data_IF_289293093887
#
_entry.id   IF_289293093887
#
_cell.length_a   1.000
_cell.length_b   1.000
_cell.length_c   1.000
_cell.angle_alpha   90.00
_cell.angle_beta   90.00
_cell.angle_gamma   90.00
#
_symmetry.space_group_name_H-M   'P 1'
#
loop_
_entity.id
_entity.type
_entity.pdbx_description
1 polymer ?
#
# COMPACT_ATOMS: atom_id res chain seq x y z
N UNK A 1 -57.00 28.89 -5.68
CA UNK A 1 -56.22 28.22 -4.52
C UNK A 1 -55.70 26.97 -4.70
N UNK A 2 -54.35 26.69 -4.83
CA UNK A 2 -53.76 25.03 -5.17
C UNK A 2 -52.51 25.83 -5.69
N UNK A 3 -51.70 25.90 -5.27
CA UNK A 3 -50.10 26.58 -5.88
C UNK A 3 -49.58 25.41 -6.55
N UNK A 4 -49.13 25.01 -7.69
CA UNK A 4 -47.81 23.64 -8.10
C UNK A 4 -47.14 23.70 -7.44
N UNK A 5 -46.59 22.30 -6.75
CA UNK A 5 -45.08 21.94 -6.36
C UNK A 5 -44.48 21.75 -7.54
N UNK A 6 -43.32 22.72 -7.82
CA UNK A 6 -42.60 21.89 -8.90
C UNK A 6 -41.69 20.73 -8.25
N UNK A 7 -41.22 19.90 -8.76
CA UNK A 7 -40.71 18.78 -8.92
C UNK A 7 -39.02 18.94 -9.00
N UNK A 8 -38.16 19.34 -7.88
CA UNK A 8 -36.90 19.52 -8.31
C UNK A 8 -36.11 18.02 -8.87
N UNK A 9 -35.90 18.34 -10.16
CA UNK A 9 -34.98 17.15 -10.91
C UNK A 9 -33.25 17.08 -9.98
N UNK A 10 -33.63 15.79 -9.58
CA UNK A 10 -32.16 15.39 -8.97
C UNK A 10 -30.87 16.44 -9.62
N UNK A 11 -30.44 17.07 -9.06
CA UNK A 11 -28.96 17.91 -9.59
C UNK A 11 -27.37 16.96 -9.85
N UNK A 12 -26.49 17.10 -10.54
CA UNK A 12 -25.60 16.25 -11.44
C UNK A 12 -24.92 16.26 -10.17
N UNK A 13 -25.17 16.33 -9.09
CA UNK A 13 -23.90 15.71 -8.00
C UNK A 13 -24.30 14.51 -7.22
N UNK A 14 -25.49 13.96 -7.48
CA UNK A 14 -25.51 12.28 -7.15
C UNK A 14 -25.50 11.53 -7.87
N UNK A 15 -25.24 11.90 -9.26
CA UNK A 15 -24.38 10.93 -10.47
C UNK A 15 -22.99 10.83 -9.84
N UNK A 16 -22.42 11.75 -9.63
CA UNK A 16 -20.81 11.36 -9.23
C UNK A 16 -20.55 10.44 -7.85
N UNK A 17 -21.44 10.80 -6.89
CA UNK A 17 -20.99 9.98 -5.67
C UNK A 17 -21.02 8.67 -6.04
N UNK A 18 -22.66 8.47 -6.78
CA UNK A 18 -22.49 7.06 -6.92
C UNK A 18 -21.70 6.27 -7.51
N UNK A 19 -21.54 6.95 -8.86
CA UNK A 19 -19.99 6.21 -9.30
C UNK A 19 -18.60 5.84 -8.75
N UNK A 20 -18.36 6.94 -7.89
CA UNK A 20 -17.45 6.60 -7.12
C UNK A 20 -17.63 5.48 -6.08
N UNK A 21 -18.36 5.73 -5.42
CA UNK A 21 -18.70 4.55 -4.47
C UNK A 21 -18.94 3.27 -5.45
N UNK A 22 -19.60 2.73 -6.99
CA UNK A 22 -19.58 1.84 -7.17
C UNK A 22 -18.20 1.34 -7.69
N UNK A 23 -16.64 2.27 -8.32
CA UNK A 23 -15.76 1.42 -8.65
C UNK A 23 -14.78 0.71 -7.65
N UNK A 24 -15.16 1.45 -6.49
CA UNK A 24 -14.29 0.91 -5.31
C UNK A 24 -15.33 -0.57 -4.71
N UNK A 25 -16.55 0.14 -4.50
CA UNK A 25 -17.12 -1.67 -3.92
C UNK A 25 -17.06 -2.62 -5.35
N UNK A 26 -16.57 -2.89 -5.94
CA UNK A 26 -16.52 -3.43 -7.24
C UNK A 26 -15.26 -4.20 -7.04
N UNK A 27 -14.15 -3.40 -7.15
CA UNK A 27 -12.87 -3.97 -6.21
C UNK A 27 -12.82 -4.88 -5.29
N UNK A 28 -13.58 -4.75 -4.21
CA UNK A 28 -13.81 -5.30 -3.25
C UNK A 28 -14.83 -6.63 -3.35
N UNK A 29 -15.60 -6.43 -4.45
CA UNK A 29 -16.66 -7.37 -4.50
C UNK A 29 -16.22 -8.44 -6.00
N UNK A 30 -14.71 -8.12 -5.96
CA UNK A 30 -14.26 -8.96 -7.07
C UNK A 30 -13.76 -10.19 -6.85
N UNK A 31 -14.39 -11.51 -6.51
CA UNK A 31 -14.42 -12.65 -6.99
C UNK A 31 -13.62 -13.67 -7.38
N UNK A 32 -12.55 -12.92 -8.04
CA UNK A 32 -11.70 -13.70 -8.81
C UNK A 32 -10.64 -14.08 -7.78
N UNK A 33 -10.57 -15.38 -7.48
CA UNK A 33 -9.60 -15.67 -6.20
C UNK A 33 -7.85 -15.49 -6.93
N UNK A 34 -6.84 -15.36 -6.12
CA UNK A 34 -5.83 -14.81 -6.33
C UNK A 34 -4.91 -16.71 -6.90
N UNK A 35 -4.30 -16.65 -7.69
CA UNK A 35 -3.91 -17.40 -8.33
C UNK A 35 -2.85 -18.38 -7.20
N UNK A 36 -3.34 -19.97 -7.47
CA UNK A 36 -2.34 -20.77 -6.37
C UNK A 36 -0.39 -20.34 -6.62
N UNK A 37 -0.32 -19.59 -7.61
CA UNK A 37 1.22 -19.25 -7.96
C UNK A 37 1.32 -18.20 -7.60
N UNK A 38 0.40 -17.36 -7.51
CA UNK A 38 0.20 -15.72 -6.68
C UNK A 38 0.89 -15.74 -5.65
N UNK A 39 -0.02 -16.77 -4.37
CA UNK A 39 -0.01 -16.74 -3.18
C UNK A 39 1.53 -17.84 -2.77
N UNK A 40 1.88 -18.28 -3.70
CA UNK A 40 2.88 -19.15 -3.64
C UNK A 40 4.20 -18.01 -3.32
N UNK A 41 4.05 -16.88 -4.51
CA UNK A 41 5.27 -16.19 -4.60
C UNK A 41 5.12 -15.13 -3.20
N UNK A 42 3.67 -14.64 -3.01
CA UNK A 42 3.60 -13.79 -2.13
C UNK A 42 4.18 -13.82 -0.53
N UNK A 43 3.82 -15.88 -0.35
CA UNK A 43 4.51 -16.14 1.02
C UNK A 43 5.58 -16.48 1.09
N UNK A 44 6.86 -16.67 -0.08
CA UNK A 44 7.92 -17.00 -0.19
C UNK A 44 8.10 -15.58 0.15
N UNK A 45 7.97 -14.47 -0.07
CA UNK A 45 8.32 -13.01 0.28
C UNK A 45 7.70 -13.07 2.20
N UNK A 46 6.85 -13.41 2.23
CA UNK A 46 6.69 -13.01 3.73
C UNK A 46 7.56 -14.26 4.73
N UNK A 47 7.91 -15.34 4.36
CA UNK A 47 9.31 -16.09 4.95
C UNK A 47 10.50 -15.44 4.86
N UNK A 48 10.45 -15.16 3.84
CA UNK A 48 11.91 -14.00 3.63
C UNK A 48 11.91 -12.54 4.97
N UNK A 49 10.44 -12.44 5.36
CA UNK A 49 10.79 -11.30 6.36
C UNK A 49 10.44 -12.17 7.83
N UNK A 50 10.02 -13.30 7.33
CA UNK A 50 9.84 -13.49 8.91
C UNK A 50 8.22 -13.23 9.37
N UNK A 51 7.78 -13.26 8.55
CA UNK A 51 6.20 -12.80 9.17
C UNK A 51 5.39 -13.70 8.38
N UNK A 52 4.54 -14.46 9.18
CA UNK A 52 2.99 -15.15 8.80
C UNK A 52 1.76 -14.02 9.17
N UNK A 53 1.16 -13.99 8.22
CA UNK A 53 0.17 -13.50 8.36
C UNK A 53 -0.88 -14.42 8.38
N UNK A 54 -2.02 -14.13 8.89
CA UNK A 54 -3.45 -14.78 9.35
C UNK A 54 -4.28 -15.37 8.17
N UNK A 55 -4.18 -14.47 6.90
CA UNK A 55 -4.71 -14.23 5.64
C UNK A 55 -3.57 -14.32 4.35
N UNK A 56 -3.68 -15.71 3.72
CA UNK A 56 -2.89 -15.51 2.28
C UNK A 56 -3.36 -14.33 1.22
N UNK A 57 -4.53 -14.24 1.33
CA UNK A 57 -5.42 -13.22 0.19
C UNK A 57 -4.11 -11.87 0.24
N UNK A 58 -4.61 -11.61 1.87
CA UNK A 58 -3.56 -10.14 2.42
C UNK A 58 -2.15 -10.14 1.89
N UNK A 59 -1.26 -11.42 1.87
CA UNK A 59 -0.08 -11.11 1.65
C UNK A 59 -0.36 -11.10 0.17
N UNK A 60 -0.87 -11.87 -0.66
CA UNK A 60 -0.96 -11.06 -2.20
C UNK A 60 -1.39 -9.73 -2.54
N UNK A 61 -2.41 -9.68 -1.91
CA UNK A 61 -2.84 -7.84 -1.70
C UNK A 61 -1.95 -7.05 -1.53
N UNK A 62 -1.22 -6.99 -0.91
CA UNK A 62 0.05 -6.32 -0.29
C UNK A 62 1.16 -6.27 -1.21
N UNK A 63 1.25 -6.92 -2.14
CA UNK A 63 1.93 -6.87 -3.28
C UNK A 63 1.78 -6.60 -4.66
N UNK A 64 0.37 -6.51 -4.52
CA UNK A 64 -0.48 -5.93 -6.19
C UNK A 64 -0.75 -4.19 -5.99
N UNK A 65 -0.01 -4.32 -7.10
CA UNK A 65 -0.14 -2.86 -7.62
C UNK A 65 -1.12 -2.35 -8.24
N UNK A 66 -2.22 -0.91 -8.54
CA UNK A 66 -3.42 -0.40 -9.22
C UNK A 66 -3.08 -1.00 -10.45
N UNK A 67 -1.66 -0.42 -10.96
CA UNK A 67 -1.23 -0.76 -12.80
C UNK A 67 -1.55 -2.42 -12.86
N UNK A 68 -1.63 -3.39 -12.30
CA UNK A 68 -2.05 -4.61 -12.32
C UNK A 68 -3.34 -5.05 -12.59
N UNK A 69 -3.60 -5.99 -14.04
CA UNK A 69 -4.53 -5.99 -14.10
C UNK A 69 -6.21 -5.77 -14.15
N UNK A 70 -5.92 -3.98 -14.40
CA UNK A 70 -6.95 -2.81 -14.50
C UNK A 70 -7.01 -2.29 -13.27
N UNK A 71 -6.84 -2.68 -11.87
CA UNK A 71 -7.14 -2.54 -10.68
C UNK A 71 -8.79 -3.37 -10.28
N UNK A 72 -8.87 -4.66 -11.59
CA UNK A 72 -10.18 -5.34 -11.03
C UNK A 72 -9.69 -6.59 -10.16
N UNK A 73 -9.02 -6.39 -9.27
CA UNK A 73 -8.51 -7.47 -8.46
C UNK A 73 -8.33 -6.11 -6.70
N UNK A 74 -8.06 -6.73 -5.48
CA UNK A 74 -7.68 -5.83 -4.69
C UNK A 74 -6.38 -5.30 -4.42
N UNK A 75 -6.29 -4.59 -4.79
CA UNK A 75 -4.79 -3.78 -5.08
C UNK A 75 -4.40 -3.31 -3.38
N UNK A 76 -3.31 -2.80 -3.33
CA UNK A 76 -2.16 -2.71 -2.41
C UNK A 76 -2.52 -0.95 -1.49
N UNK A 77 -3.47 -0.26 -2.28
CA UNK A 77 -3.25 1.32 -1.86
C UNK A 77 -3.63 2.16 -0.97
N UNK A 78 -5.22 1.04 -0.61
CA UNK A 78 -5.34 1.30 1.18
C UNK A 78 -4.27 0.79 2.08
N UNK A 79 -3.27 -0.35 1.83
CA UNK A 79 -2.51 -1.24 2.72
C UNK A 79 -1.09 0.19 2.90
N UNK A 80 -1.07 0.45 1.71
CA UNK A 80 -0.13 1.59 1.52
C UNK A 80 0.10 2.65 2.18
N UNK A 81 -1.56 3.18 2.24
CA UNK A 81 -1.99 4.86 2.87
C UNK A 81 -1.51 4.55 4.19
N UNK A 82 -2.32 3.08 4.96
CA UNK A 82 -2.15 2.76 6.73
C UNK A 82 -0.82 2.43 6.73
N UNK A 83 0.01 1.96 6.14
CA UNK A 83 1.39 1.82 6.31
C UNK A 83 2.29 2.68 6.35
N UNK A 84 2.63 3.80 5.14
CA UNK A 84 3.10 4.80 5.21
C UNK A 84 2.66 5.72 6.70
N UNK A 85 1.22 6.07 6.61
CA UNK A 85 0.99 7.03 8.23
C UNK A 85 1.59 6.03 9.40
N UNK A 86 1.66 4.93 9.43
CA UNK A 86 2.24 4.27 10.49
C UNK A 86 3.76 4.47 10.35
N UNK A 87 4.27 3.77 9.50
CA UNK A 87 5.99 4.81 9.11
C UNK A 87 6.22 6.07 9.64
N UNK A 88 5.22 6.82 8.96
CA UNK A 88 5.53 8.37 9.25
C UNK A 88 5.50 8.61 10.97
N UNK A 89 4.46 7.90 11.29
CA UNK A 89 4.40 8.69 13.28
C UNK A 89 5.82 7.76 13.75
N UNK A 90 5.64 6.62 13.28
CA UNK A 90 7.08 5.38 14.25
C UNK A 90 8.05 6.54 14.02
N UNK A 91 8.32 6.23 12.83
CA UNK A 91 9.75 7.21 12.55
C UNK A 91 10.06 8.63 13.49
N UNK A 92 8.76 9.03 13.43
CA UNK A 92 8.98 10.47 13.93
C UNK A 92 9.23 10.37 15.39
N UNK A 93 8.39 9.22 16.14
CA UNK A 93 8.95 8.53 17.42
C UNK A 93 9.98 8.64 17.97
N UNK A 94 10.72 7.85 16.74
CA UNK A 94 12.28 6.89 17.14
C UNK A 94 13.25 8.53 17.08
N UNK A 95 12.87 9.31 15.89
CA UNK A 95 13.89 10.83 15.96
C UNK A 95 13.44 11.43 16.81
N UNK A 96 12.33 11.57 17.64
CA UNK A 96 11.91 12.47 18.67
C UNK A 96 12.72 12.88 19.54
N UNK A 97 13.82 14.12 19.64
CA UNK A 97 14.47 14.59 20.58
C UNK A 97 14.17 16.22 20.81
N UNK A 98 14.18 16.54 21.83
CA UNK A 98 13.68 17.81 22.57
C UNK A 98 14.61 18.53 21.76
N UNK A 99 16.40 18.16 21.62
CA UNK A 99 17.23 19.03 21.74
C UNK A 99 17.11 19.39 19.64
N UNK A 100 16.55 18.78 18.98
CA UNK A 100 16.29 18.78 17.76
C UNK A 100 15.64 19.96 17.15
N UNK A 101 15.58 20.82 16.66
CA UNK A 101 14.55 21.60 15.33
C UNK A 101 13.64 21.05 15.23
N UNK A 102 12.27 21.41 14.57
CA UNK A 102 11.22 20.66 13.65
C UNK A 102 12.01 20.49 12.35
N UNK A 103 12.55 21.30 11.55
CA UNK A 103 13.27 20.93 10.80
C UNK A 103 13.70 20.12 10.76
N UNK A 104 15.09 19.77 11.72
CA UNK A 104 15.98 18.80 11.47
C UNK A 104 15.30 17.10 11.93
N UNK A 105 13.96 17.25 12.64
CA UNK A 105 13.34 16.22 12.56
C UNK A 105 12.68 15.86 11.17
N UNK A 106 11.95 16.96 10.55
CA UNK A 106 10.98 16.51 9.42
C UNK A 106 12.16 16.18 8.69
N UNK A 107 13.58 16.41 8.02
CA UNK A 107 14.30 16.08 7.62
C UNK A 107 14.89 14.11 7.50
N UNK A 108 15.02 14.21 9.00
CA UNK A 108 15.51 13.03 9.26
C UNK A 108 14.58 11.90 8.97
N UNK A 109 13.03 12.56 9.17
CA UNK A 109 11.83 11.37 8.83
C UNK A 109 12.01 11.22 7.47
N UNK A 110 11.66 12.04 6.40
CA UNK A 110 11.95 11.76 5.02
C UNK A 110 13.10 11.48 4.56
N UNK A 111 14.02 11.69 5.49
CA UNK A 111 15.51 11.05 4.53
C UNK A 111 15.30 9.33 5.06
N UNK A 112 14.55 8.71 6.17
CA UNK A 112 14.43 7.62 6.44
C UNK A 112 13.46 6.92 5.59
N UNK A 113 12.58 7.47 5.49
CA UNK A 113 10.71 6.73 4.20
C UNK A 113 11.23 7.94 3.32
N UNK A 114 12.35 8.26 2.08
CA UNK A 114 12.62 8.44 1.28
C UNK A 114 12.30 6.77 0.15
N UNK A 115 11.58 6.77 -0.78
CA UNK A 115 11.16 6.19 -2.54
C UNK A 115 12.45 5.01 -2.61
N UNK A 116 13.75 5.45 -2.54
CA UNK A 116 14.89 5.00 -3.08
C UNK A 116 15.55 4.30 -1.59
N UNK A 117 15.47 4.43 -0.79
CA UNK A 117 15.49 3.67 0.50
C UNK A 117 14.45 2.46 0.80
N UNK A 118 13.26 2.71 0.81
CA UNK A 118 12.40 1.62 0.74
C UNK A 118 12.37 0.71 -0.39
N UNK A 119 12.38 1.14 -1.31
CA UNK A 119 12.81 0.09 -2.52
C UNK A 119 14.06 -0.66 -3.07
N UNK A 120 15.04 -0.19 -1.87
CA UNK A 120 16.05 -0.99 -1.84
C UNK A 120 16.02 -1.54 -0.75
N UNK A 121 15.01 -1.67 0.34
CA UNK A 121 14.70 -2.30 0.97
C UNK A 121 14.32 -3.74 0.58
N UNK A 122 12.77 -3.22 0.28
CA UNK A 122 12.18 -4.16 -0.41
C UNK A 122 12.70 -5.09 -1.82
N UNK A 123 13.63 -4.72 -2.35
CA UNK A 123 14.68 -5.76 -3.29
C UNK A 123 15.16 -6.14 -2.72
N UNK A 124 15.92 -6.09 -1.44
CA UNK A 124 16.90 -7.25 -0.62
C UNK A 124 16.40 -8.53 0.10
N UNK A 125 14.77 -8.15 -0.28
CA UNK A 125 13.57 -8.95 0.53
C UNK A 125 13.07 -9.79 -0.92
N UNK A 126 13.74 -9.45 -1.85
CA UNK A 126 13.07 -10.28 -2.92
C UNK A 126 11.78 -9.90 -3.53
N UNK A 127 10.78 -8.88 -3.09
CA UNK A 127 9.46 -7.95 -3.47
C UNK A 127 10.05 -7.85 -4.84
N UNK A 128 10.77 -7.56 -5.26
CA UNK A 128 10.80 -7.37 -6.94
C UNK A 128 10.46 -8.69 -8.01
N UNK A 129 10.56 -9.91 -7.41
CA UNK A 129 10.19 -11.06 -7.82
C UNK A 129 9.38 -11.49 -7.72
N UNK A 130 8.04 -10.75 -6.93
CA UNK A 130 7.06 -11.21 -6.48
C UNK A 130 5.73 -10.36 -6.99
N UNK A 131 6.27 -9.79 -6.91
CA UNK A 131 5.35 -7.83 -6.95
C UNK A 131 4.42 -8.30 -8.53
N UNK A 132 2.95 -7.80 -7.92
CA UNK A 132 2.16 -7.57 -9.33
C UNK A 132 2.16 -6.40 -9.86
N UNK A 133 2.61 -5.99 -11.39
CA UNK A 133 2.46 -4.83 -11.39
C UNK A 133 2.81 -4.39 -12.79
N UNK A 134 2.34 -3.61 -13.60
CA UNK A 134 2.75 -3.41 -14.99
C UNK A 134 3.45 -2.19 -15.23
N UNK A 135 4.60 -2.06 -16.21
CA UNK A 135 5.59 -0.63 -16.34
C UNK A 135 4.27 0.22 -17.39
N UNK A 136 4.47 1.04 -17.17
CA UNK A 136 4.00 2.39 -18.21
C UNK A 136 4.69 2.27 -19.06
N UNK A 137 5.83 2.00 -19.54
CA UNK A 137 6.68 1.43 -20.89
C UNK A 137 6.25 0.53 -22.16
N UNK A 138 6.05 0.69 -22.61
CA UNK A 138 5.72 -0.36 -24.12
C UNK A 138 6.54 -1.18 -24.10
N UNK A 139 7.86 -0.43 -24.04
CA UNK A 139 9.19 -1.71 -24.44
C UNK A 139 9.34 -2.92 -23.51
N UNK A 140 9.74 -3.73 -24.18
CA UNK A 140 9.98 -5.03 -23.35
C UNK A 140 10.84 -5.16 -22.33
N UNK A 141 10.51 -5.75 -21.50
CA UNK A 141 11.65 -5.61 -20.61
C UNK A 141 11.53 -4.43 -19.67
N UNK A 142 11.24 -3.28 -19.50
CA UNK A 142 11.30 -1.84 -18.98
C UNK A 142 10.98 -1.88 -17.54
N UNK A 143 11.75 -1.73 -16.81
CA UNK A 143 11.50 -1.42 -15.75
C UNK A 143 11.19 0.15 -14.94
N UNK A 144 10.74 0.71 -15.80
CA UNK A 144 10.41 2.12 -15.53
C UNK A 144 9.39 2.35 -14.79
N UNK A 145 9.17 3.31 -13.44
CA UNK A 145 8.57 3.07 -12.53
C UNK A 145 8.88 2.06 -11.28
N UNK A 146 9.53 1.48 -10.99
CA UNK A 146 10.01 0.15 -10.95
C UNK A 146 9.78 0.57 -9.15
N UNK A 147 11.14 1.64 -9.34
CA UNK A 147 11.54 2.08 -7.78
C UNK A 147 10.20 2.93 -6.88
N UNK A 148 9.64 3.51 -7.60
CA UNK A 148 8.25 3.96 -7.22
C UNK A 148 7.47 2.69 -6.54
N UNK A 149 6.85 1.85 -7.81
CA UNK A 149 5.90 0.88 -6.90
C UNK A 149 6.90 0.06 -5.44
N UNK A 150 8.31 -0.88 -6.12
CA UNK A 150 8.57 -1.27 -5.00
C UNK A 150 8.40 -0.43 -3.95
N UNK A 151 8.70 0.89 -3.50
CA UNK A 151 8.43 1.49 -2.31
C UNK A 151 6.94 1.55 -1.91
N UNK A 152 5.81 2.11 -2.68
CA UNK A 152 4.89 2.06 -2.60
C UNK A 152 3.87 0.42 -1.76
N UNK A 153 4.46 -0.63 -2.41
CA UNK A 153 4.83 -2.23 -1.72
C UNK A 153 5.48 -2.40 -0.87
N UNK A 154 6.71 -1.77 0.10
CA UNK A 154 6.65 -1.42 0.99
C UNK A 154 5.86 -0.94 1.84
N UNK A 155 5.41 0.31 2.00
CA UNK A 155 4.37 0.53 2.72
C UNK A 155 3.40 -0.03 2.55
N UNK A 156 2.72 -0.73 1.71
CA UNK A 156 1.73 -1.74 2.14
C UNK A 156 2.13 -3.08 2.85
N UNK A 157 3.21 -4.04 2.56
CA UNK A 157 3.70 -4.82 3.19
C UNK A 157 3.42 -4.56 5.16
N UNK A 158 3.59 -3.06 5.55
CA UNK A 158 3.68 -2.70 6.64
C UNK A 158 2.71 -2.35 6.93
N UNK A 159 1.91 -2.10 6.19
CA UNK A 159 0.00 -1.81 6.75
C UNK A 159 -0.73 -3.19 6.86
N UNK A 160 0.18 -4.81 5.93
CA UNK A 160 -0.72 -5.24 6.22
C UNK A 160 -0.32 -6.04 7.61
N UNK A 161 1.13 -6.11 7.79
CA UNK A 161 0.92 -6.30 9.45
C UNK A 161 1.02 -5.75 10.09
N UNK A 162 0.22 -3.81 10.03
CA UNK A 162 -0.44 -3.93 10.99
C UNK A 162 -2.21 -3.74 10.76
N UNK A 163 -2.24 -4.25 9.67
CA UNK A 163 -3.91 -4.62 9.74
C UNK A 163 -4.29 -6.10 10.76
N UNK A 164 -3.36 -7.15 10.44
CA UNK A 164 -3.69 -8.12 10.82
C UNK A 164 -2.68 -8.73 12.06
N UNK A 165 -1.70 -8.11 12.99
CA UNK A 165 -1.27 -8.20 13.73
C UNK A 165 -1.22 -6.99 15.11
N UNK A 166 -1.46 -5.84 14.50
CA UNK A 166 -1.96 -4.31 15.42
C UNK A 166 -0.74 -4.09 15.30
N UNK A 167 -0.51 -3.03 15.82
CA UNK A 167 0.64 -1.56 15.93
C UNK A 167 1.92 -2.36 16.81
N UNK A 168 1.73 -3.46 17.52
CA UNK A 168 3.01 -4.21 18.25
C UNK A 168 3.96 -4.74 17.04
N UNK A 169 3.61 -5.64 16.19
CA UNK A 169 4.27 -6.53 15.33
C UNK A 169 4.64 -5.47 14.01
N UNK A 170 3.70 -4.75 13.99
CA UNK A 170 4.14 -3.31 13.01
C UNK A 170 5.30 -2.77 13.45
N UNK A 171 5.58 -2.25 14.59
CA UNK A 171 6.67 -1.56 15.11
C UNK A 171 7.82 -1.93 15.17
N UNK A 172 7.53 -3.88 15.68
CA UNK A 172 8.84 -4.82 15.65
C UNK A 172 9.81 -4.91 14.21
N UNK A 173 8.38 -5.35 13.17
CA UNK A 173 8.73 -5.49 11.71
C UNK A 173 9.93 -4.15 10.90
N UNK A 174 8.70 -2.82 11.43
CA UNK A 174 9.64 -1.69 10.78
C UNK A 174 10.91 -1.40 11.82
N UNK A 175 11.48 -1.77 13.21
CA UNK A 175 12.67 -1.76 13.89
C UNK A 175 13.63 -2.35 13.39
N UNK A 176 12.94 -3.78 12.89
CA UNK A 176 13.95 -4.85 12.32
C UNK A 176 14.57 -4.89 11.15
N UNK A 177 14.06 -3.77 10.03
CA UNK A 177 13.87 -3.95 8.95
C UNK A 177 14.23 -2.48 7.79
N UNK A 178 13.95 -1.53 8.66
CA UNK A 178 13.13 -0.48 7.76
C UNK A 178 15.06 0.62 8.40
N UNK A 179 14.28 0.30 10.01
CA UNK A 179 16.01 1.39 10.46
C UNK A 179 17.43 0.57 10.87
N UNK A 180 16.97 -0.26 10.41
CA UNK A 180 19.09 -0.86 10.47
C UNK A 180 19.44 0.07 9.35
N UNK A 181 19.04 0.85 8.55
CA UNK A 181 20.12 1.38 7.34
C UNK A 181 19.83 3.00 7.81
#
# INVERSE_FOLDING_TARGET
MLQRVSVIKPTRLVTNVNRYINHEARAYLSTKPTSQEDTVKASAVYKRLGIELSDPELMTQSITHKSFAHATVPTNERLGALGRTFLELHVTEQNWDKTKSNDTLKASVSHSLRMDTLAKIARSMGVDEAMRWKSPSSAPGAKVGETTVLAQTMEAIVGAVYHDQGSKAAREFVSKHIYTY
#
